data_IF_928999728242
#
_entry.id   IF_928999728242
#
_cell.length_a   1.000
_cell.length_b   1.000
_cell.length_c   1.000
_cell.angle_alpha   90.00
_cell.angle_beta   90.00
_cell.angle_gamma   90.00
#
_symmetry.space_group_name_H-M   'P 1'
#
loop_
_entity.id
_entity.type
_entity.pdbx_description
1 polymer ?
#
# COMPACT_ATOMS: atom_id res chain seq x y z
N UNK A 1 21.70 11.10 24.23
CA UNK A 1 20.39 11.74 24.24
C UNK A 1 19.83 11.44 22.50
N UNK A 2 18.56 10.94 23.03
CA UNK A 2 17.57 10.44 21.67
C UNK A 2 17.57 11.92 20.62
N UNK A 3 17.75 11.79 19.65
CA UNK A 3 16.99 12.92 18.53
C UNK A 3 15.92 13.15 18.69
N UNK A 4 15.60 14.90 18.85
CA UNK A 4 14.28 15.14 18.45
C UNK A 4 13.50 15.40 17.11
N UNK A 5 12.83 14.88 17.27
CA UNK A 5 11.69 14.84 15.91
C UNK A 5 10.46 15.13 15.66
N UNK A 6 10.03 16.05 14.47
CA UNK A 6 8.97 16.11 14.45
C UNK A 6 8.19 14.70 13.08
N UNK A 7 6.98 14.62 13.44
CA UNK A 7 6.96 13.58 12.38
C UNK A 7 5.69 13.67 11.48
N UNK A 8 5.71 14.00 10.45
CA UNK A 8 4.75 14.45 8.84
C UNK A 8 4.24 13.09 8.75
N UNK A 9 2.85 13.31 9.01
CA UNK A 9 1.72 12.31 8.70
C UNK A 9 0.74 11.70 9.77
N UNK A 10 -0.50 12.12 10.07
CA UNK A 10 -0.76 11.80 11.29
C UNK A 10 -2.28 10.49 10.33
N UNK A 11 -1.63 9.21 9.88
CA UNK A 11 -2.12 8.46 9.60
C UNK A 11 -2.16 7.44 10.69
N UNK A 12 -2.57 6.17 10.38
CA UNK A 12 -2.02 4.87 10.62
C UNK A 12 -0.40 4.36 10.58
N UNK A 13 -0.27 4.99 9.44
CA UNK A 13 1.73 4.68 9.08
C UNK A 13 2.27 5.47 10.44
N UNK A 14 1.66 6.67 10.66
CA UNK A 14 2.25 7.57 11.45
C UNK A 14 2.39 6.88 12.82
N UNK A 15 0.75 6.47 13.30
CA UNK A 15 0.76 5.71 14.43
C UNK A 15 1.63 4.84 14.64
N UNK A 16 1.11 4.06 13.56
CA UNK A 16 2.37 2.67 13.56
C UNK A 16 3.83 2.76 14.15
N UNK A 17 4.56 4.43 13.28
CA UNK A 17 5.71 4.30 13.23
C UNK A 17 5.76 4.99 14.66
N UNK A 18 5.18 5.54 15.63
CA UNK A 18 5.07 6.12 16.54
C UNK A 18 5.51 4.71 17.61
N UNK A 19 4.87 4.04 17.83
CA UNK A 19 4.18 2.46 18.27
C UNK A 19 5.89 1.63 18.29
N UNK A 20 6.39 2.03 17.09
CA UNK A 20 7.79 0.91 16.49
C UNK A 20 8.98 1.83 17.40
N UNK A 21 8.80 3.27 17.31
CA UNK A 21 10.13 3.72 17.42
C UNK A 21 10.15 4.59 18.70
N UNK A 22 8.67 4.55 19.65
CA UNK A 22 8.95 5.40 20.83
C UNK A 22 9.92 5.15 21.97
N UNK A 23 11.25 4.15 21.67
CA UNK A 23 12.16 4.14 22.84
C UNK A 23 13.53 4.81 21.91
N UNK A 24 13.75 5.43 20.31
CA UNK A 24 14.61 5.56 19.18
C UNK A 24 14.53 6.91 19.60
N UNK A 25 13.44 7.54 19.32
CA UNK A 25 13.11 9.56 19.06
C UNK A 25 12.93 9.75 20.44
N UNK A 26 13.03 11.27 20.67
CA UNK A 26 11.95 12.31 21.23
C UNK A 26 10.94 12.53 20.22
N UNK A 27 9.40 12.29 20.24
CA UNK A 27 8.59 12.98 19.36
C UNK A 27 8.46 14.59 20.10
N UNK A 28 8.56 16.00 19.31
CA UNK A 28 8.26 16.54 19.73
C UNK A 28 6.62 17.45 19.35
N UNK A 29 6.20 16.39 18.05
CA UNK A 29 5.24 16.73 17.59
C UNK A 29 4.32 16.31 16.30
N UNK A 30 3.40 15.56 16.07
CA UNK A 30 3.10 15.19 14.48
C UNK A 30 2.65 16.61 13.73
N UNK A 31 2.98 16.71 12.39
CA UNK A 31 2.70 17.79 11.41
C UNK A 31 1.79 17.10 10.75
N UNK A 32 0.86 17.32 10.12
CA UNK A 32 -0.22 17.00 9.28
C UNK A 32 -1.16 17.98 8.72
N UNK A 33 -0.99 17.82 7.38
CA UNK A 33 -1.82 18.98 6.52
C UNK A 33 -3.66 19.11 6.45
N UNK A 34 -4.31 18.26 7.36
CA UNK A 34 -5.24 18.24 7.84
C UNK A 34 -5.92 18.94 9.01
N UNK A 35 -6.42 20.30 9.17
CA UNK A 35 -6.88 21.53 9.96
C UNK A 35 -7.61 20.38 10.93
N UNK A 36 -8.36 19.61 10.78
CA UNK A 36 -9.20 18.79 11.49
C UNK A 36 -8.51 17.69 12.24
N UNK A 37 -7.32 17.78 12.37
CA UNK A 37 -6.95 17.13 13.25
C UNK A 37 -5.57 17.98 14.24
N UNK A 38 -5.57 19.49 13.89
CA UNK A 38 -4.33 20.05 14.53
C UNK A 38 -5.60 20.46 16.50
N UNK A 39 -4.39 19.74 16.97
CA UNK A 39 -4.80 20.23 18.51
C UNK A 39 -5.03 18.84 18.95
N UNK A 40 -5.37 18.19 18.14
CA UNK A 40 -5.66 16.81 18.96
C UNK A 40 -4.59 16.22 19.35
N UNK A 41 -4.28 15.02 20.17
CA UNK A 41 -3.39 14.12 20.33
C UNK A 41 -3.18 12.92 19.77
N UNK A 42 -2.24 12.14 19.06
CA UNK A 42 -2.33 10.86 18.40
C UNK A 42 -1.04 10.21 19.40
N UNK A 43 -1.16 9.18 19.91
CA UNK A 43 -0.20 8.53 20.68
C UNK A 43 0.52 9.63 21.94
N UNK A 44 -0.67 10.16 22.47
CA UNK A 44 0.01 11.60 23.53
C UNK A 44 0.79 12.51 22.51
N UNK A 45 0.93 12.68 21.64
CA UNK A 45 1.84 13.68 20.87
C UNK A 45 0.69 14.18 20.15
N UNK A 46 1.25 16.13 19.87
CA UNK A 46 0.29 17.04 19.64
C UNK A 46 0.36 16.88 17.98
N UNK A 47 -0.60 17.41 17.57
CA UNK A 47 -0.67 17.19 15.97
C UNK A 47 -0.93 18.76 15.96
N UNK A 48 -0.34 19.44 14.80
CA UNK A 48 0.34 20.53 14.69
C UNK A 48 0.39 21.09 13.32
N UNK A 49 0.15 22.49 12.94
CA UNK A 49 0.00 22.74 11.61
C UNK A 49 1.39 23.03 10.84
N UNK A 50 1.97 22.67 9.43
CA UNK A 50 2.83 22.77 9.07
C UNK A 50 3.75 24.03 9.36
N UNK A 51 2.76 25.06 9.71
CA UNK A 51 3.14 26.45 9.84
C UNK A 51 3.75 26.28 10.88
N UNK A 52 3.69 25.56 12.40
CA UNK A 52 4.11 25.92 13.59
C UNK A 52 5.34 24.87 13.60
N UNK A 53 6.12 24.55 12.60
CA UNK A 53 7.37 24.08 12.94
C UNK A 53 8.46 24.81 13.26
N UNK A 54 8.27 25.84 13.32
CA UNK A 54 9.34 27.03 13.59
C UNK A 54 9.56 27.39 15.05
N UNK A 55 8.55 26.62 15.83
CA UNK A 55 8.13 26.86 17.31
C UNK A 55 8.41 25.80 18.00
N UNK A 56 9.46 24.78 17.39
CA UNK A 56 9.88 23.47 17.88
C UNK A 56 11.80 23.39 17.76
N UNK A 57 12.55 23.19 18.51
CA UNK A 57 13.62 22.71 18.42
C UNK A 57 14.10 21.48 18.09
N UNK A 58 14.19 21.18 17.16
CA UNK A 58 14.00 19.29 16.65
C UNK A 58 15.68 18.91 16.28
N UNK A 59 15.52 18.11 15.54
CA UNK A 59 17.26 17.86 14.72
C UNK A 59 16.48 17.06 13.18
N UNK A 60 15.77 16.87 13.17
CA UNK A 60 14.97 15.93 12.01
C UNK A 60 13.70 15.86 11.60
N UNK A 61 12.93 16.04 10.45
CA UNK A 61 11.59 15.89 10.35
C UNK A 61 11.88 14.21 9.42
N UNK A 62 10.30 13.42 10.19
CA UNK A 62 10.51 12.02 9.45
C UNK A 62 9.38 12.00 8.74
N UNK A 63 9.22 11.65 7.42
CA UNK A 63 7.59 11.50 6.43
C UNK A 63 7.19 10.04 6.93
N UNK A 64 5.69 10.52 7.48
CA UNK A 64 5.14 9.12 7.56
C UNK A 64 4.65 8.64 6.09
N UNK A 65 4.38 9.32 4.91
CA UNK A 65 2.93 9.85 4.14
C UNK A 65 3.69 9.67 2.59
N UNK A 66 3.00 8.82 1.90
CA UNK A 66 2.68 8.44 0.30
C UNK A 66 3.19 9.73 -0.17
N UNK A 67 2.45 10.98 0.28
CA UNK A 67 2.82 12.54 -0.37
C UNK A 67 4.20 12.77 0.07
N UNK A 68 5.20 12.27 -1.10
CA UNK A 68 6.60 12.39 -0.95
C UNK A 68 6.58 13.94 -1.67
N UNK A 69 6.51 14.37 -2.76
CA UNK A 69 6.42 15.10 -3.43
C UNK A 69 6.30 16.83 -3.25
N UNK A 70 4.59 16.31 -2.68
CA UNK A 70 3.85 17.91 -2.06
C UNK A 70 4.52 18.33 -0.50
N UNK A 71 4.98 17.07 -0.43
CA UNK A 71 5.65 17.42 1.44
C UNK A 71 6.78 17.88 1.43
N UNK A 72 7.97 17.14 0.55
CA UNK A 72 9.05 17.76 0.43
C UNK A 72 9.21 19.19 -0.04
N UNK A 73 8.22 20.00 -0.83
CA UNK A 73 7.71 21.20 -1.95
C UNK A 73 7.24 22.10 -0.65
N UNK A 74 7.12 21.62 0.32
CA UNK A 74 6.19 22.42 1.49
C UNK A 74 7.19 22.58 2.43
N UNK A 75 7.80 21.36 2.61
CA UNK A 75 8.42 22.27 4.08
C UNK A 75 10.46 22.10 3.51
N UNK A 76 10.32 22.92 2.13
CA UNK A 76 10.99 23.16 1.30
C UNK A 76 11.12 24.89 1.32
N UNK A 77 9.51 25.29 1.06
CA UNK A 77 8.87 26.48 1.30
C UNK A 77 9.27 27.40 2.34
N UNK A 78 8.71 26.48 3.48
CA UNK A 78 9.01 26.73 5.03
C UNK A 78 10.45 26.27 5.48
N UNK A 79 11.20 26.46 4.24
CA UNK A 79 13.22 26.73 4.69
C UNK A 79 13.58 25.36 5.59
N UNK A 80 12.95 23.98 5.62
CA UNK A 80 13.53 23.13 6.07
C UNK A 80 14.55 22.91 5.26
N UNK A 81 15.79 22.40 5.14
CA UNK A 81 16.25 21.86 4.24
C UNK A 81 16.65 20.38 4.14
N UNK A 82 16.83 19.83 3.18
CA UNK A 82 16.53 18.34 2.38
C UNK A 82 17.33 17.09 3.42
N UNK A 83 18.75 17.65 4.07
CA UNK A 83 19.32 17.06 4.78
C UNK A 83 18.55 16.96 6.53
N UNK A 84 17.99 17.51 6.59
CA UNK A 84 16.96 17.30 7.82
C UNK A 84 15.38 16.79 7.33
N UNK A 85 15.38 15.75 6.03
CA UNK A 85 14.12 15.37 6.27
C UNK A 85 14.60 13.65 5.86
N UNK A 86 13.79 12.85 6.53
CA UNK A 86 13.96 11.54 6.07
C UNK A 86 12.59 10.73 5.57
N UNK A 87 12.79 9.80 5.05
CA UNK A 87 11.08 9.67 4.86
C UNK A 87 11.24 8.03 5.36
N UNK A 88 10.70 7.51 6.23
CA UNK A 88 10.16 6.11 7.03
C UNK A 88 9.80 5.32 5.87
N UNK A 89 11.18 4.08 6.07
CA UNK A 89 10.64 2.85 5.49
C UNK A 89 9.48 2.30 5.75
N UNK A 90 8.61 1.55 4.50
CA UNK A 90 7.11 1.14 4.78
C UNK A 90 7.49 0.15 6.03
N UNK A 91 8.45 -0.75 6.38
CA UNK A 91 8.54 -1.88 7.25
C UNK A 91 8.19 -0.86 8.59
N UNK A 92 9.19 0.23 8.74
CA UNK A 92 9.18 0.87 9.94
C UNK A 92 7.60 1.37 10.02
N UNK A 93 7.09 1.76 9.29
CA UNK A 93 5.42 1.87 9.68
C UNK A 93 4.39 0.77 9.87
N UNK A 94 4.76 -0.51 9.52
CA UNK A 94 4.25 -1.94 9.56
C UNK A 94 3.69 -2.14 11.16
N UNK A 95 2.78 -3.32 11.24
CA UNK A 95 2.60 -3.65 12.92
C UNK A 95 3.74 -4.91 12.88
N UNK A 96 4.01 -5.37 14.20
CA UNK A 96 4.64 -6.26 14.70
C UNK A 96 4.82 -7.56 13.71
N UNK A 97 3.53 -7.89 13.75
CA UNK A 97 2.98 -9.18 12.78
C UNK A 97 3.43 -9.01 11.60
N UNK A 98 4.62 -10.15 11.38
CA UNK A 98 5.13 -10.28 9.44
C UNK A 98 4.27 -11.36 9.39
N UNK A 99 2.88 -11.33 8.60
CA UNK A 99 2.01 -12.29 8.46
C UNK A 99 2.78 -13.30 7.39
N UNK A 100 3.55 -13.10 6.33
CA UNK A 100 4.06 -14.35 5.40
C UNK A 100 5.33 -15.10 6.12
N UNK A 101 5.79 -14.33 6.80
CA UNK A 101 6.86 -14.75 8.30
C UNK A 101 6.21 -16.18 9.08
N UNK A 102 4.51 -16.12 8.79
CA UNK A 102 4.26 -17.25 9.64
C UNK A 102 3.68 -18.56 8.72
N UNK A 103 4.39 -19.67 9.18
CA UNK A 103 3.89 -20.59 7.94
C UNK A 103 2.37 -21.18 8.05
N UNK A 104 1.55 -20.95 8.92
CA UNK A 104 0.22 -20.83 8.44
C UNK A 104 -0.53 -20.15 7.88
N UNK A 105 0.10 -18.66 8.66
CA UNK A 105 -0.90 -17.69 7.57
C UNK A 105 -0.65 -17.74 6.53
N UNK A 106 0.56 -17.90 5.83
CA UNK A 106 1.55 -18.00 4.67
C UNK A 106 0.81 -19.09 3.93
N UNK A 107 0.35 -20.53 4.59
CA UNK A 107 -0.50 -21.22 3.63
C UNK A 107 -1.90 -20.93 3.26
N UNK A 108 -2.32 -20.55 4.37
CA UNK A 108 -3.69 -19.88 4.09
C UNK A 108 -3.40 -18.45 3.23
N UNK A 109 -2.71 -17.58 2.88
CA UNK A 109 -2.61 -16.90 2.28
C UNK A 109 -2.42 -17.19 0.79
N UNK A 110 -1.44 -18.25 0.62
CA UNK A 110 -1.82 -19.05 -0.49
C UNK A 110 -3.20 -19.67 -1.20
N UNK A 111 -3.56 -20.24 -0.36
CA UNK A 111 -4.51 -21.22 -0.66
C UNK A 111 -6.02 -19.26 -1.38
N UNK A 112 -5.82 -18.59 -0.49
CA UNK A 112 -6.87 -17.87 -0.64
C UNK A 112 -6.46 -17.25 -2.14
N UNK A 113 -5.17 -16.82 -1.89
CA UNK A 113 -4.91 -16.46 -3.58
C UNK A 113 -5.24 -17.14 -4.69
N UNK A 114 -5.41 -18.51 -4.52
CA UNK A 114 -5.48 -19.83 -5.69
C UNK A 114 -7.21 -19.44 -5.62
N UNK A 115 -8.36 -19.50 -4.53
CA UNK A 115 -9.32 -19.44 -4.66
C UNK A 115 -9.89 -18.12 -5.62
N UNK A 116 -8.78 -17.24 -5.15
CA UNK A 116 -9.28 -15.48 -5.58
C UNK A 116 -8.95 -15.58 -7.26
N UNK A 117 -7.87 -16.22 -8.02
CA UNK A 117 -7.41 -16.41 -9.15
C UNK A 117 -8.64 -17.19 -9.95
N UNK A 118 -9.24 -18.32 -9.15
CA UNK A 118 -10.35 -19.34 -10.14
C UNK A 118 -11.33 -18.22 -10.07
N UNK A 119 -12.05 -18.19 -8.87
CA UNK A 119 -13.09 -16.71 -8.68
C UNK A 119 -12.92 -16.09 -10.15
N UNK A 120 -11.96 -15.23 -10.78
CA UNK A 120 -11.47 -14.06 -11.67
C UNK A 120 -11.34 -14.68 -12.99
N UNK A 121 -11.35 -15.98 -12.99
CA UNK A 121 -11.28 -16.72 -14.65
C UNK A 121 -12.53 -16.28 -15.40
N UNK A 122 -11.52 -15.62 -16.74
CA UNK A 122 -11.89 -14.85 -17.18
C UNK A 122 -12.24 -13.20 -17.18
N UNK A 123 -12.33 -12.69 -15.96
CA UNK A 123 -12.15 -11.58 -15.34
C UNK A 123 -10.87 -10.62 -16.29
N UNK A 124 -10.12 -10.06 -16.75
CA UNK A 124 -8.80 -9.57 -16.45
C UNK A 124 -8.17 -8.52 -15.73
N UNK A 125 -7.09 -10.00 -15.08
CA UNK A 125 -6.83 -9.33 -13.44
C UNK A 125 -5.05 -9.52 -13.35
N UNK A 126 -4.27 -8.99 -12.67
CA UNK A 126 -2.72 -8.81 -12.72
C UNK A 126 -2.24 -8.77 -11.78
N UNK A 127 -1.48 -9.51 -11.18
CA UNK A 127 -0.77 -9.78 -9.97
C UNK A 127 0.75 -8.90 -10.10
N UNK A 128 0.53 -7.58 -9.48
CA UNK A 128 1.42 -6.61 -9.25
C UNK A 128 2.29 -6.10 -8.43
N UNK A 129 3.23 -5.47 -8.30
CA UNK A 129 4.10 -4.88 -7.52
C UNK A 129 4.54 -5.62 -6.54
N UNK A 130 4.64 -5.61 -4.81
CA UNK A 130 5.20 -6.51 -3.87
C UNK A 130 4.98 -8.10 -4.41
N UNK A 131 3.65 -8.15 -4.90
CA UNK A 131 3.15 -9.73 -5.29
C UNK A 131 4.00 -10.11 -6.16
N UNK A 132 3.55 -9.64 -6.96
CA UNK A 132 4.61 -9.97 -8.77
C UNK A 132 5.63 -10.14 -8.19
N UNK A 133 6.95 -9.20 -7.45
CA UNK A 133 8.09 -9.33 -7.05
C UNK A 133 8.31 -10.36 -6.67
N UNK A 134 7.84 -10.49 -5.27
CA UNK A 134 7.96 -11.90 -4.71
C UNK A 134 7.97 -13.56 -5.97
N UNK A 135 6.96 -13.24 -6.12
CA UNK A 135 6.66 -14.48 -7.07
C UNK A 135 7.87 -14.75 -8.27
N UNK A 136 7.87 -13.93 -8.52
CA UNK A 136 9.29 -13.63 -10.03
C UNK A 136 10.60 -13.85 -9.54
N UNK A 137 10.81 -13.28 -8.66
CA UNK A 137 12.04 -13.38 -7.79
C UNK A 137 12.34 -14.50 -7.08
N UNK A 138 11.43 -14.72 -6.14
CA UNK A 138 11.43 -15.85 -4.99
C UNK A 138 10.93 -17.26 -5.17
N UNK A 139 10.03 -17.11 -6.15
CA UNK A 139 8.88 -18.00 -6.40
C UNK A 139 7.65 -17.80 -4.94
N UNK A 140 7.88 -16.94 -4.16
CA UNK A 140 7.03 -16.48 -3.55
C UNK A 140 6.40 -15.61 -3.06
N UNK A 141 5.69 -15.36 -1.92
CA UNK A 141 5.20 -13.83 -1.20
C UNK A 141 6.41 -13.10 -0.22
N UNK A 142 6.57 -11.97 -0.61
CA UNK A 142 7.58 -11.72 0.41
C UNK A 142 7.78 -11.51 1.69
N UNK A 143 8.51 -12.34 2.78
CA UNK A 143 8.41 -12.33 3.78
C UNK A 143 7.67 -11.18 5.03
N UNK A 144 8.29 -10.07 4.68
CA UNK A 144 8.37 -8.66 5.52
C UNK A 144 7.09 -7.86 4.53
N UNK A 145 6.13 -8.44 3.41
CA UNK A 145 5.06 -8.28 3.30
C UNK A 145 3.43 -8.33 4.14
N UNK A 146 2.51 -7.49 3.87
CA UNK A 146 1.36 -7.29 4.69
C UNK A 146 0.20 -7.44 3.28
N UNK A 147 0.45 -7.14 2.22
CA UNK A 147 -0.61 -7.04 1.64
C UNK A 147 -0.30 -8.17 0.18
N UNK A 148 -1.96 -8.18 -0.74
CA UNK A 148 -1.48 -9.01 -1.96
C UNK A 148 -2.27 -8.31 -2.86
N UNK A 149 -1.28 -7.25 -4.10
CA UNK A 149 -1.37 -6.83 -4.70
C UNK A 149 -2.00 -6.80 -6.64
N UNK A 150 -3.22 -6.72 -6.81
CA UNK A 150 -3.67 -7.45 -8.00
C UNK A 150 -4.37 -6.13 -8.76
N UNK A 151 -3.94 -5.55 -9.66
CA UNK A 151 -4.03 -4.96 -10.48
C UNK A 151 -5.80 -5.26 -11.98
N UNK A 152 -6.58 -4.36 -11.70
CA UNK A 152 -7.96 -4.80 -12.45
C UNK A 152 -8.26 -3.41 -13.19
N UNK A 153 -9.08 -3.56 -14.48
CA UNK A 153 -9.37 -2.53 -15.26
C UNK A 153 -10.55 -1.82 -14.57
N UNK A 154 -10.63 -0.75 -14.08
CA UNK A 154 -11.68 -0.12 -13.69
C UNK A 154 -12.81 0.17 -14.09
N UNK A 155 -12.83 -0.25 -15.60
CA UNK A 155 -14.48 -0.76 -15.89
C UNK A 155 -14.73 -2.02 -15.82
N UNK A 156 -13.87 -3.12 -15.09
CA UNK A 156 -14.56 -4.47 -14.85
C UNK A 156 -14.46 -4.21 -13.54
N UNK A 157 -14.16 -3.34 -12.45
CA UNK A 157 -14.48 -3.04 -11.57
C UNK A 157 -15.60 -3.98 -10.69
N UNK A 158 -16.90 -3.71 -11.48
CA UNK A 158 -18.47 -4.27 -11.11
C UNK A 158 -18.14 -5.89 -11.14
N UNK A 159 -17.61 -6.15 -12.55
CA UNK A 159 -17.81 -8.04 -12.41
C UNK A 159 -16.84 -8.23 -11.25
N UNK A 160 -15.98 -7.94 -11.05
CA UNK A 160 -14.61 -8.31 -10.01
C UNK A 160 -14.89 -8.09 -9.02
N UNK A 161 -16.12 -7.34 -8.12
CA UNK A 161 -16.59 -7.24 -7.21
C UNK A 161 -18.19 -8.47 -7.13
N UNK A 162 -19.01 -8.46 -7.94
CA UNK A 162 -19.33 -9.63 -8.38
C UNK A 162 -19.04 -11.23 -7.82
N UNK A 163 -18.10 -11.49 -8.95
CA UNK A 163 -17.15 -12.45 -8.82
C UNK A 163 -16.92 -12.76 -7.09
N UNK A 164 -15.73 -11.96 -6.86
CA UNK A 164 -15.97 -12.02 -4.92
C UNK A 164 -16.54 -12.24 -4.24
N UNK A 165 -17.57 -11.57 -4.11
CA UNK A 165 -18.83 -11.87 -3.69
C UNK A 165 -19.42 -13.65 -4.00
N UNK A 166 -19.34 -13.89 -4.81
CA UNK A 166 -19.97 -15.06 -5.56
C UNK A 166 -19.50 -16.22 -4.74
N UNK A 167 -18.37 -15.81 -4.63
CA UNK A 167 -17.03 -17.02 -4.22
C UNK A 167 -16.60 -16.40 -2.64
N UNK A 168 -17.49 -15.85 -2.15
CA UNK A 168 -17.32 -15.51 -0.51
C UNK A 168 -17.06 -16.20 0.33
N UNK A 169 -17.96 -17.32 0.26
CA UNK A 169 -17.81 -18.57 1.46
C UNK A 169 -16.53 -19.27 0.78
N UNK A 170 -15.80 -19.39 0.18
CA UNK A 170 -14.88 -19.89 -0.14
C UNK A 170 -13.50 -19.35 0.23
N UNK A 171 -13.90 -18.10 0.27
CA UNK A 171 -13.01 -17.46 1.58
C UNK A 171 -12.64 -17.24 2.49
N UNK A 172 -14.37 -17.35 3.06
CA UNK A 172 -14.63 -17.46 4.76
C UNK A 172 -14.08 -18.60 5.08
N UNK A 173 -14.30 -19.71 4.30
CA UNK A 173 -13.43 -21.04 4.72
C UNK A 173 -11.92 -21.11 4.99
N UNK A 174 -11.47 -20.04 4.97
CA UNK A 174 -10.14 -19.43 4.69
C UNK A 174 -9.82 -18.46 6.38
N UNK A 175 -10.40 -17.44 5.52
CA UNK A 175 -10.20 -16.04 6.52
C UNK A 175 -11.70 -15.64 7.13
N UNK A 176 -11.95 -14.83 8.32
CA UNK A 176 -13.25 -13.64 8.39
C UNK A 176 -12.48 -12.90 7.45
N UNK A 177 -13.51 -11.69 7.16
CA UNK A 177 -13.35 -10.55 5.90
C UNK A 177 -14.26 -9.66 6.14
N UNK A 178 -13.52 -8.84 6.07
CA UNK A 178 -14.09 -7.45 5.92
C UNK A 178 -13.85 -6.78 4.11
N UNK A 179 -15.06 -7.05 3.15
CA UNK A 179 -15.16 -5.84 1.84
C UNK A 179 -14.89 -4.89 1.70
N UNK A 180 -14.21 -3.93 1.26
CA UNK A 180 -14.65 -2.61 1.03
C UNK A 180 -14.53 -1.89 -0.22
N UNK A 181 -15.49 -0.89 -0.50
CA UNK A 181 -15.10 -0.32 -2.13
C UNK A 181 -14.44 1.22 -1.75
N UNK A 182 -13.31 1.39 -2.60
CA UNK A 182 -13.14 2.66 -2.46
C UNK A 182 -13.28 3.29 -3.96
N UNK A 183 -14.12 4.92 -4.04
CA UNK A 183 -14.23 5.42 -4.88
C UNK A 183 -13.73 6.72 -4.61
N UNK A 184 -12.94 7.24 -5.83
CA UNK A 184 -12.13 8.10 -6.06
C UNK A 184 -13.39 9.64 -5.27
N UNK A 185 -12.99 11.20 -5.27
CA UNK A 185 -13.62 12.06 -5.15
C UNK A 185 -14.48 12.59 -6.40
N UNK A 186 -13.65 12.01 -7.11
CA UNK A 186 -14.26 12.59 -8.72
C UNK A 186 -15.53 10.98 -9.90
N UNK A 187 -16.00 10.46 -8.33
CA UNK A 187 -16.69 8.99 -8.46
C UNK A 187 -16.01 8.24 -9.38
N UNK A 188 -14.82 8.18 -10.08
CA UNK A 188 -14.31 6.86 -10.22
C UNK A 188 -13.45 5.63 -9.46
N UNK A 189 -13.61 4.44 -9.64
CA UNK A 189 -13.67 3.29 -9.19
C UNK A 189 -12.00 3.59 -8.57
N UNK A 190 -11.31 3.50 -7.08
CA UNK A 190 -10.42 3.12 -6.63
C UNK A 190 -10.01 1.97 -6.41
N UNK A 191 -10.49 1.21 -6.03
CA UNK A 191 -10.24 -0.32 -5.68
C UNK A 191 -11.34 -0.90 -4.90
N UNK A 192 -11.03 -1.90 -5.08
CA UNK A 192 -11.99 -3.20 -4.23
C UNK A 192 -10.78 -3.93 -3.28
N UNK A 193 -10.79 -3.77 -1.94
CA UNK A 193 -10.22 -4.02 -0.81
C UNK A 193 -10.83 -5.44 0.13
N UNK A 194 -9.88 -6.29 0.37
CA UNK A 194 -10.41 -7.50 1.40
C UNK A 194 -9.73 -7.47 2.52
N UNK A 195 -9.93 -7.14 3.57
CA UNK A 195 -9.17 -7.52 5.21
C UNK A 195 -9.39 -8.78 5.69
N UNK A 196 -8.41 -9.66 5.43
CA UNK A 196 -8.21 -10.75 6.26
C UNK A 196 -8.08 -10.93 7.45
N UNK A 197 -8.63 -11.48 8.25
CA UNK A 197 -8.73 -11.74 9.69
C UNK A 197 -8.87 -13.02 10.53
N UNK A 198 -7.67 -12.64 11.43
CA UNK A 198 -7.73 -14.21 11.93
C UNK A 198 -7.90 -13.64 13.44
N UNK A 199 -9.03 -14.44 14.52
CA UNK A 199 -8.88 -14.12 16.15
C UNK A 199 -9.30 -12.94 16.07
N UNK A 200 -10.18 -12.20 15.23
CA UNK A 200 -10.64 -10.71 15.22
C UNK A 200 -9.11 -9.19 15.28
N UNK A 201 -8.50 -10.05 14.78
CA UNK A 201 -7.42 -9.16 14.04
C UNK A 201 -7.15 -9.24 12.67
N UNK A 202 -6.52 -8.01 12.14
CA UNK A 202 -6.81 -7.91 10.58
C UNK A 202 -4.98 -8.53 10.54
N UNK A 203 -4.59 -9.82 9.47
CA UNK A 203 -3.67 -10.03 9.35
C UNK A 203 -2.61 -9.54 8.26
N UNK A 204 -3.49 -9.13 6.81
CA UNK A 204 -2.93 -8.62 5.86
C UNK A 204 -4.64 -8.36 5.29
N UNK A 205 -4.02 -7.49 3.73
CA UNK A 205 -5.20 -7.36 2.83
C UNK A 205 -4.94 -7.53 1.40
N UNK A 206 -6.01 -8.01 0.92
CA UNK A 206 -5.54 -8.27 -0.68
C UNK A 206 -6.35 -6.99 -1.27
N UNK A 207 -5.85 -5.88 -2.08
CA UNK A 207 -6.39 -4.80 -2.58
C UNK A 207 -5.81 -5.32 -4.40
N UNK A 208 -7.64 -5.38 -4.85
CA UNK A 208 -8.17 -5.08 -6.44
C UNK A 208 -7.59 -3.51 -6.76
N UNK A 209 -6.41 -2.86 -7.20
CA UNK A 209 -6.45 -1.54 -7.52
C UNK A 209 -6.62 -1.30 -8.98
N UNK A 210 -7.89 -0.42 -8.84
CA UNK A 210 -8.78 -0.02 -10.85
C UNK A 210 -7.28 0.69 -11.12
N UNK A 211 -7.11 -0.19 -12.65
CA UNK A 211 -6.14 0.46 -13.58
C UNK A 211 -7.16 1.71 -14.55
N UNK A 212 -6.78 2.38 -14.79
CA UNK A 212 -7.61 3.58 -15.71
C UNK A 212 -6.23 4.00 -17.06
N UNK A 213 -6.40 3.67 -18.43
CA UNK A 213 -6.13 4.24 -19.50
C UNK A 213 -6.52 5.38 -19.40
N UNK A 214 -4.52 5.73 -19.88
CA UNK A 214 -5.01 7.50 -20.58
C UNK A 214 -3.64 7.46 -21.68
N UNK A 215 -4.12 7.23 -22.84
CA UNK A 215 -3.01 7.58 -24.11
C UNK A 215 -2.28 6.02 -23.89
N UNK A 216 -0.97 6.05 -23.85
CA UNK A 216 0.09 4.85 -23.98
C UNK A 216 0.01 4.59 -22.42
N UNK A 217 -0.57 4.92 -21.30
CA UNK A 217 -0.09 4.85 -19.95
C UNK A 217 -1.44 4.15 -18.83
N UNK A 218 -0.87 3.56 -18.28
CA UNK A 218 -2.27 3.01 -17.23
C UNK A 218 -1.74 3.96 -16.07
N UNK A 219 -2.67 4.37 -15.84
CA UNK A 219 -2.87 5.09 -14.16
C UNK A 219 -3.48 4.07 -13.14
N UNK A 220 -2.56 4.15 -11.73
CA UNK A 220 -3.41 3.92 -11.04
C UNK A 220 -3.40 4.88 -9.77
N UNK A 221 -3.41 4.38 -8.09
CA UNK A 221 -3.55 5.57 -7.40
C UNK A 221 -1.95 5.83 -6.74
N UNK A 222 -0.82 4.94 -6.64
CA UNK A 222 0.35 5.48 -6.76
C UNK A 222 1.30 5.48 -7.97
N UNK A 223 0.69 4.93 -9.00
CA UNK A 223 2.01 4.29 -10.46
C UNK A 223 1.14 4.15 -10.94
N UNK A 224 2.26 5.41 -12.31
CA UNK A 224 1.78 5.60 -13.94
C UNK A 224 2.57 4.24 -14.60
N UNK A 225 2.45 3.39 -15.60
CA UNK A 225 2.94 2.62 -15.89
C UNK A 225 2.44 2.91 -17.58
N UNK A 226 3.79 2.05 -18.37
CA UNK A 226 2.93 2.40 -19.99
C UNK A 226 1.94 1.17 -20.08
N UNK A 227 0.68 1.47 -21.21
CA UNK A 227 0.01 0.48 -21.06
C UNK A 227 -0.03 -0.54 -21.65
N UNK A 228 1.56 -0.89 -22.46
CA UNK A 228 1.74 -1.91 -23.26
C UNK A 228 1.62 -3.11 -22.07
N UNK A 229 2.09 -2.79 -21.50
CA UNK A 229 2.48 -4.17 -20.04
C UNK A 229 0.77 -4.58 -19.82
N UNK A 230 0.00 -3.82 -19.86
CA UNK A 230 -1.64 -4.91 -19.19
C UNK A 230 -2.37 -4.78 -21.06
N UNK A 231 -1.82 -5.01 -21.89
CA UNK A 231 -2.07 -5.28 -23.60
C UNK A 231 -1.81 -6.66 -23.86
N UNK A 232 -2.70 -7.78 -22.68
CA UNK A 232 -2.22 -9.00 -22.56
C UNK A 232 -1.81 -9.52 -21.60
N UNK A 233 -1.50 -10.67 -21.34
CA UNK A 233 -0.52 -11.17 -20.09
C UNK A 233 0.38 -11.95 -20.13
N UNK A 234 1.32 -12.09 -19.11
CA UNK A 234 2.52 -13.18 -19.27
C UNK A 234 1.45 -14.16 -18.25
N UNK A 235 1.98 -15.44 -17.47
CA UNK A 235 1.52 -16.25 -16.77
C UNK A 235 2.70 -16.84 -16.04
N UNK A 236 2.58 -16.64 -14.41
CA UNK A 236 3.27 -17.24 -13.98
C UNK A 236 2.74 -18.54 -13.04
N UNK A 237 3.98 -19.40 -12.71
CA UNK A 237 3.58 -20.85 -12.07
C UNK A 237 3.13 -19.77 -10.18
N UNK A 238 2.34 -20.09 -9.84
CA UNK A 238 2.38 -19.99 -8.10
C UNK A 238 1.10 -21.44 -7.86
N UNK A 239 2.06 -22.30 -6.52
CA UNK A 239 1.14 -22.75 -5.93
C UNK A 239 0.47 -23.85 -6.51
N UNK A 240 0.72 -24.27 -7.47
CA UNK A 240 -0.02 -25.58 -8.46
C UNK A 240 -0.68 -25.12 -9.68
N UNK A 241 -1.16 -23.58 -9.38
CA UNK A 241 -1.85 -23.00 -10.94
C UNK A 241 -0.73 -21.95 -11.54
N UNK A 242 -1.43 -21.54 -12.37
CA UNK A 242 -1.05 -20.08 -13.41
C UNK A 242 -1.92 -19.48 -12.49
N UNK A 243 -1.04 -18.03 -12.43
CA UNK A 243 -1.80 -16.59 -12.65
C UNK A 243 -1.40 -15.99 -13.33
N UNK A 244 -2.02 -14.83 -13.76
CA UNK A 244 -1.72 -13.80 -14.66
C UNK A 244 -0.76 -12.54 -14.07
N UNK A 245 0.12 -11.71 -15.07
CA UNK A 245 0.75 -10.80 -14.76
C UNK A 245 1.14 -10.12 -15.73
N UNK A 246 1.29 -8.81 -15.78
CA UNK A 246 1.15 -7.88 -16.92
C UNK A 246 2.37 -8.84 -17.85
N UNK A 247 1.99 -8.03 -19.20
CA UNK A 247 2.84 -8.99 -20.24
C UNK A 247 4.15 -8.26 -20.43
N UNK A 248 5.27 -9.01 -20.30
CA UNK A 248 6.69 -8.49 -19.87
C UNK A 248 6.96 -8.15 -18.99
N UNK A 249 5.74 -8.90 -17.65
CA UNK A 249 6.26 -8.86 -16.37
C UNK A 249 7.67 -8.12 -15.74
N UNK A 250 8.65 -8.76 -16.20
CA UNK A 250 10.11 -8.31 -15.92
C UNK A 250 10.59 -6.91 -16.63
N UNK A 251 9.92 -6.41 -17.48
CA UNK A 251 10.04 -5.22 -18.21
C UNK A 251 9.21 -4.27 -17.37
N UNK A 252 8.03 -4.42 -16.47
CA UNK A 252 7.43 -4.17 -15.88
C UNK A 252 7.93 -3.94 -14.30
N UNK A 253 8.46 -4.77 -13.76
CA UNK A 253 9.34 -5.02 -12.93
C UNK A 253 10.64 -4.10 -12.60
N UNK A 254 11.40 -4.10 -13.59
CA UNK A 254 12.73 -3.31 -14.26
C UNK A 254 12.10 -1.41 -13.80
N UNK A 255 10.82 -1.10 -14.90
CA UNK A 255 10.23 -0.17 -14.90
C UNK A 255 9.59 0.44 -13.96
N UNK A 256 9.07 -0.38 -12.46
CA UNK A 256 9.11 -0.03 -11.29
C UNK A 256 9.36 0.21 -10.39
N UNK A 257 10.53 -0.59 -10.11
CA UNK A 257 11.65 -0.79 -8.98
C UNK A 257 13.17 -0.86 -9.43
N UNK A 258 13.52 -0.92 -11.01
CA UNK A 258 14.80 -1.12 -10.96
C UNK A 258 15.48 -2.24 -10.89
N UNK A 259 16.78 -2.09 -10.19
CA UNK A 259 17.30 -3.26 -9.80
C UNK A 259 16.27 -4.18 -9.18
N UNK A 260 15.23 -4.75 -9.48
CA UNK A 260 14.53 -5.31 -8.72
C UNK A 260 15.16 -7.07 -7.80
N UNK A 261 16.11 -7.53 -8.73
CA UNK A 261 16.26 -8.70 -8.29
C UNK A 261 17.47 -8.42 -6.60
N UNK A 262 17.70 -6.99 -6.85
CA UNK A 262 18.66 -6.86 -5.28
C UNK A 262 17.32 -6.44 -4.12
N UNK A 263 17.36 -7.34 -3.10
CA UNK A 263 16.59 -7.68 -2.33
C UNK A 263 16.86 -6.39 -1.18
N UNK A 264 15.40 -5.73 -1.71
CA UNK A 264 15.46 -3.91 -0.34
C UNK A 264 14.66 -4.34 0.42
N UNK A 265 14.98 -4.09 1.64
CA UNK A 265 13.66 -4.49 2.70
C UNK A 265 13.21 -3.20 3.37
N UNK A 266 13.99 -1.81 3.55
CA UNK A 266 13.80 -1.17 3.59
C UNK A 266 13.90 0.58 2.83
N UNK A 267 12.86 0.00 2.00
CA UNK A 267 12.09 1.07 0.67
C UNK A 267 10.85 1.85 1.66
N UNK A 268 11.13 3.12 1.18
CA UNK A 268 10.36 4.52 1.77
C UNK A 268 9.45 4.49 -0.10
N UNK A 269 8.36 5.38 -0.18
CA UNK A 269 7.58 5.70 -1.02
C UNK A 269 8.62 6.53 -1.70
N UNK A 270 9.77 7.20 -1.11
CA UNK A 270 10.51 8.07 -2.04
C UNK A 270 11.53 7.02 -3.28
N UNK A 271 11.73 6.27 -2.59
CA UNK A 271 12.39 5.07 -3.31
C UNK A 271 12.02 4.26 -4.61
N UNK A 272 10.90 4.73 -4.79
CA UNK A 272 10.34 3.80 -6.46
C UNK A 272 10.20 4.91 -6.98
N UNK A 273 11.09 5.57 -7.54
CA UNK A 273 10.55 7.07 -8.50
C UNK A 273 9.92 6.89 -9.94
N UNK A 274 10.50 6.03 -10.39
CA UNK A 274 9.99 6.40 -11.56
C UNK A 274 9.17 6.11 -12.20
N UNK A 275 7.96 4.98 -11.64
CA UNK A 275 6.47 4.67 -11.50
C UNK A 275 6.00 5.54 -10.66
N UNK A 276 6.45 5.55 -9.25
CA UNK A 276 5.76 6.58 -8.55
C UNK A 276 5.05 7.95 -9.10
N UNK A 277 3.67 8.11 -8.04
CA UNK A 277 3.05 9.23 -8.34
C UNK A 277 2.09 9.29 -6.67
N UNK A 278 2.08 10.69 -6.50
CA UNK A 278 1.17 11.13 -5.04
C UNK A 278 -0.45 11.10 -5.59
N UNK A 279 -1.30 10.48 -4.79
CA UNK A 279 -2.42 10.24 -4.90
C UNK A 279 -3.04 11.14 -5.21
N UNK A 280 -3.99 11.99 -6.34
CA UNK A 280 -4.86 12.57 -6.65
C UNK A 280 -6.22 13.14 -5.99
N UNK A 281 -6.50 12.16 -5.90
CA UNK A 281 -7.80 12.30 -5.49
C UNK A 281 -8.27 11.55 -3.69
N UNK A 282 -8.26 12.28 -3.00
CA UNK A 282 -9.66 11.30 -2.01
C UNK A 282 -10.54 10.34 -2.06
N UNK A 283 -10.48 9.45 -1.53
CA UNK A 283 -11.63 8.27 -1.60
C UNK A 283 -12.60 8.23 -0.30
N UNK A 284 -14.06 8.01 -0.54
CA UNK A 284 -14.75 7.65 -0.18
C UNK A 284 -14.60 5.85 0.29
N UNK A 285 -14.67 5.60 1.58
CA UNK A 285 -14.80 3.77 1.82
C UNK A 285 -16.14 3.10 2.04
N UNK A 286 -16.79 2.20 1.74
CA UNK A 286 -18.09 1.68 1.83
C UNK A 286 -17.90 0.19 2.30
N UNK A 287 -18.56 -0.36 3.11
CA UNK A 287 -18.38 -1.72 3.53
C UNK A 287 -19.51 -2.83 2.53
N UNK A 288 -18.69 -3.03 1.77
CA UNK A 288 -19.83 -4.55 1.08
C UNK A 288 -20.02 -5.99 1.57
N UNK A 289 -19.02 -5.92 2.23
CA UNK A 289 -19.25 -7.09 2.72
C UNK A 289 -18.97 -7.19 4.42
N UNK A 290 -19.28 -8.46 5.32
CA UNK A 290 -18.62 -8.31 6.55
C UNK A 290 -18.93 -9.94 6.94
N UNK A 291 -18.04 -10.86 7.69
CA UNK A 291 -18.09 -12.33 7.82
C UNK A 291 -18.66 -11.54 9.21
N UNK A 292 -19.81 -12.63 9.71
CA UNK A 292 -20.38 -12.64 10.88
C UNK A 292 -20.08 -13.51 12.33
#
# INVERSE_FOLDING_TARGET
>A
MKCNILLFGASLGGQNFIKNHINDYNFLAIIDNDEQKHGKLLSNIEIISPRSIHNYNFDKIIVTSMYVDSISKQLAELGIPEQRIEFASKNSMKVDELPFENPAILEKTNQLITEISKSLNRIPHFYTFGTLLGIARDGRLIPWDDDIDIAIFGSDRQKVQEALINSIKNFEAIFDLKLYLRTYSNGKPASITIDCIENGRKVFMVNFDCMTLDGEMVKQELNDTPAKFFEGYDELSFEGIKINVPKDYKGYLDYTYGDWHIVKKNTSFADNTISFREPLYSCTIETIYESK
#
